data_IF_876362854486
#
_entry.id   IF_876362854486
#
_cell.length_a   1.000
_cell.length_b   1.000
_cell.length_c   1.000
_cell.angle_alpha   90.00
_cell.angle_beta   90.00
_cell.angle_gamma   90.00
#
_symmetry.space_group_name_H-M   'P 1'
#
loop_
_entity.id
_entity.type
_entity.pdbx_description
1 polymer ?
#
# COMPACT_ATOMS: atom_id res chain seq x y z
N UNK A 1 12.96 -92.57 2.63
CA UNK A 1 12.48 -91.28 3.71
C UNK A 1 13.72 -90.27 2.59
N UNK A 2 13.11 -89.73 1.76
CA UNK A 2 13.74 -88.39 1.20
C UNK A 2 12.44 -87.57 1.12
N UNK A 3 12.44 -86.15 1.63
CA UNK A 3 12.48 -84.90 0.44
C UNK A 3 13.23 -83.67 1.00
N UNK A 4 12.90 -82.43 0.33
CA UNK A 4 12.82 -81.24 0.00
C UNK A 4 14.32 -80.36 0.11
N UNK A 5 14.56 -79.82 -0.92
CA UNK A 5 15.02 -78.77 -1.02
C UNK A 5 15.57 -77.72 -0.48
N UNK A 6 16.07 -76.96 -0.42
CA UNK A 6 16.09 -75.64 -0.67
C UNK A 6 17.88 -74.89 -0.58
N UNK A 7 17.03 -73.67 -1.70
CA UNK A 7 17.67 -72.70 -2.96
C UNK A 7 18.08 -71.75 -1.93
N UNK A 8 19.04 -71.50 -1.74
CA UNK A 8 19.53 -69.87 -1.73
C UNK A 8 20.62 -69.72 -2.14
N UNK A 9 20.87 -69.35 -3.37
CA UNK A 9 22.09 -68.56 -3.96
C UNK A 9 22.09 -67.07 -3.44
N UNK A 10 23.31 -67.07 -2.97
CA UNK A 10 23.32 -65.02 -2.39
C UNK A 10 23.28 -64.76 -4.12
N UNK A 11 22.60 -63.47 -4.30
CA UNK A 11 22.88 -62.86 -5.47
C UNK A 11 22.96 -61.33 -4.04
N UNK A 12 24.05 -60.32 -4.36
CA UNK A 12 24.43 -59.60 -4.06
C UNK A 12 23.59 -58.60 -5.20
N UNK A 13 22.28 -57.95 -5.76
CA UNK A 13 22.06 -56.84 -6.41
C UNK A 13 22.45 -55.75 -6.15
N UNK A 14 23.77 -55.00 -7.08
CA UNK A 14 24.27 -53.63 -7.08
C UNK A 14 23.07 -52.81 -6.86
N UNK A 15 23.18 -51.61 -6.40
CA UNK A 15 22.90 -50.27 -6.59
C UNK A 15 22.85 -49.59 -8.14
N UNK A 16 21.75 -49.67 -8.86
CA UNK A 16 21.56 -48.26 -9.53
C UNK A 16 20.92 -47.84 -8.77
N UNK A 17 21.65 -46.74 -8.44
CA UNK A 17 21.57 -45.10 -7.73
C UNK A 17 21.82 -44.51 -9.13
N UNK A 18 20.58 -44.36 -9.63
CA UNK A 18 20.69 -43.71 -11.07
C UNK A 18 21.32 -42.49 -10.69
N UNK A 19 22.43 -41.50 -11.00
CA UNK A 19 22.96 -40.52 -10.58
C UNK A 19 22.93 -40.02 -11.11
N UNK A 20 21.94 -38.73 -10.52
CA UNK A 20 21.70 -37.61 -10.95
C UNK A 20 22.23 -37.18 -11.52
N UNK A 21 22.11 -36.52 -12.63
CA UNK A 21 22.83 -35.56 -13.04
C UNK A 21 23.70 -34.59 -12.54
N UNK A 22 25.15 -34.16 -12.20
CA UNK A 22 25.67 -33.23 -11.87
C UNK A 22 25.30 -31.99 -12.39
N UNK A 23 24.51 -31.27 -11.85
CA UNK A 23 24.46 -29.74 -12.23
C UNK A 23 25.20 -28.52 -11.82
N UNK A 24 25.45 -27.93 -12.36
CA UNK A 24 26.78 -26.94 -11.86
C UNK A 24 25.83 -25.86 -12.00
N UNK A 25 26.15 -24.61 -10.42
CA UNK A 25 25.02 -23.97 -10.43
C UNK A 25 26.05 -22.76 -10.19
N UNK A 26 25.70 -21.81 -10.96
CA UNK A 26 26.41 -20.49 -10.83
C UNK A 26 25.55 -19.55 -9.47
N UNK A 27 26.49 -19.32 -8.09
CA UNK A 27 25.77 -18.96 -7.04
C UNK A 27 26.15 -17.76 -6.64
N UNK A 28 25.64 -15.99 -6.27
CA UNK A 28 26.58 -15.19 -6.32
C UNK A 28 27.14 -15.13 -4.95
N UNK A 29 28.40 -14.52 -4.85
CA UNK A 29 28.65 -14.84 -3.32
C UNK A 29 28.10 -13.74 -2.14
N UNK A 30 27.66 -12.65 -2.78
CA UNK A 30 26.96 -12.20 -1.57
C UNK A 30 25.70 -12.92 -1.12
N UNK A 31 25.23 -13.51 -1.54
CA UNK A 31 24.38 -14.23 -0.72
C UNK A 31 24.58 -15.74 -0.26
N UNK A 32 25.71 -16.13 -0.09
CA UNK A 32 26.84 -17.30 0.16
C UNK A 32 26.43 -17.57 1.73
N UNK A 33 26.11 -16.34 2.72
CA UNK A 33 25.33 -16.73 3.71
C UNK A 33 24.39 -17.43 4.39
N UNK A 34 23.34 -17.64 2.62
CA UNK A 34 22.16 -18.34 3.59
C UNK A 34 22.68 -20.09 3.31
N UNK A 35 23.78 -20.35 2.99
CA UNK A 35 24.59 -21.68 3.49
C UNK A 35 24.82 -21.75 4.83
N UNK A 36 24.95 -21.45 5.41
CA UNK A 36 25.95 -21.04 7.05
C UNK A 36 24.39 -21.02 8.13
N UNK A 37 24.50 -22.24 8.66
CA UNK A 37 23.81 -22.79 9.59
C UNK A 37 23.75 -22.50 11.04
N UNK A 38 24.53 -21.72 11.44
CA UNK A 38 24.71 -20.92 12.57
C UNK A 38 24.03 -19.52 12.69
N UNK A 39 23.45 -18.94 11.67
CA UNK A 39 22.79 -17.93 11.60
C UNK A 39 21.19 -18.76 11.78
N UNK A 40 20.76 -17.63 13.03
CA UNK A 40 18.99 -18.07 13.52
C UNK A 40 18.29 -17.28 12.64
N UNK A 41 18.97 -15.51 12.24
CA UNK A 41 18.09 -14.80 11.49
C UNK A 41 19.16 -14.96 10.13
N UNK A 42 18.56 -14.14 8.95
CA UNK A 42 19.33 -14.10 7.69
C UNK A 42 18.59 -13.06 6.81
N UNK A 43 19.07 -11.86 6.84
CA UNK A 43 18.22 -10.46 6.37
C UNK A 43 18.74 -10.13 4.98
N UNK A 44 18.21 -10.09 3.69
CA UNK A 44 18.28 -9.36 2.60
C UNK A 44 17.23 -8.28 2.11
N UNK A 45 17.38 -7.06 2.71
CA UNK A 45 17.27 -5.98 2.73
C UNK A 45 17.70 -5.36 1.39
N UNK A 46 16.93 -3.81 0.01
CA UNK A 46 17.60 -3.45 -0.55
C UNK A 46 16.85 -2.56 -1.75
N UNK A 47 16.66 -2.40 -2.43
CA UNK A 47 16.55 -1.87 -4.23
C UNK A 47 16.09 -2.56 -5.07
N UNK A 48 14.97 -2.64 -5.85
CA UNK A 48 14.55 -3.18 -6.93
C UNK A 48 15.42 -4.31 -7.89
N UNK A 49 15.28 -5.00 -8.35
CA UNK A 49 16.58 -6.11 -9.09
C UNK A 49 17.55 -5.92 -8.47
N UNK A 50 17.99 -6.43 -7.23
CA UNK A 50 19.33 -7.27 -6.49
C UNK A 50 19.05 -8.57 -6.77
N UNK A 51 17.93 -9.17 -6.76
CA UNK A 51 18.11 -10.67 -6.90
C UNK A 51 17.76 -11.72 -5.51
N UNK A 52 16.98 -10.69 -4.59
CA UNK A 52 17.39 -11.30 -3.25
C UNK A 52 15.96 -12.60 -3.54
N UNK A 53 15.10 -12.45 -3.82
CA UNK A 53 13.87 -13.68 -3.90
C UNK A 53 14.98 -14.73 -4.77
N UNK A 54 15.44 -14.39 -5.77
CA UNK A 54 15.44 -15.81 -6.77
C UNK A 54 16.81 -16.44 -6.35
N UNK A 55 17.58 -15.32 -5.11
CA UNK A 55 18.42 -15.93 -4.55
C UNK A 55 18.43 -16.91 -3.35
N UNK A 56 17.75 -16.26 -2.92
CA UNK A 56 17.21 -17.29 -1.46
C UNK A 56 16.75 -18.08 -1.81
N UNK A 57 15.11 -18.47 -2.69
CA UNK A 57 14.59 -19.62 -3.44
C UNK A 57 15.83 -20.53 -4.26
N UNK A 58 17.18 -20.74 -4.72
CA UNK A 58 17.77 -21.30 -5.47
C UNK A 58 18.45 -22.16 -4.06
N UNK A 59 18.96 -21.11 -3.25
CA UNK A 59 19.70 -21.29 -1.78
C UNK A 59 18.95 -22.50 -1.14
N UNK A 60 17.31 -22.25 -1.04
CA UNK A 60 16.29 -23.17 -0.41
C UNK A 60 16.48 -24.32 -1.36
N UNK A 61 16.14 -24.58 -2.38
CA UNK A 61 16.19 -25.49 -3.03
C UNK A 61 17.23 -25.92 -3.21
N UNK A 62 18.32 -26.02 -3.38
CA UNK A 62 19.70 -26.79 -2.82
C UNK A 62 20.33 -27.42 -1.75
N UNK A 63 19.55 -26.74 -0.95
CA UNK A 63 19.63 -27.26 0.90
C UNK A 63 18.52 -28.41 0.55
N UNK A 64 17.13 -27.92 0.34
CA UNK A 64 16.79 -28.99 0.08
C UNK A 64 17.08 -30.33 -0.53
N UNK A 65 17.84 -30.26 -1.33
CA UNK A 65 18.42 -31.75 -2.20
C UNK A 65 19.67 -32.22 -1.39
N UNK A 66 20.33 -31.15 -0.48
CA UNK A 66 21.56 -32.14 0.73
C UNK A 66 20.80 -32.88 2.22
N UNK A 67 19.55 -32.17 2.08
CA UNK A 67 18.98 -32.56 3.83
C UNK A 67 17.76 -32.19 3.62
N UNK A 68 16.97 -33.57 4.20
CA UNK A 68 15.31 -33.23 4.62
C UNK A 68 15.41 -32.47 5.18
N UNK A 69 14.53 -31.24 4.52
CA UNK A 69 14.15 -29.80 5.35
C UNK A 69 12.30 -30.04 5.33
N UNK A 70 11.93 -28.76 6.41
CA UNK A 70 10.45 -28.53 6.38
C UNK A 70 10.27 -26.85 6.10
N UNK A 71 9.97 -26.36 4.78
CA UNK A 71 10.05 -24.65 4.92
C UNK A 71 9.20 -24.59 4.90
N UNK A 72 8.49 -23.02 5.43
CA UNK A 72 8.25 -22.13 5.32
C UNK A 72 7.95 -20.86 4.76
N UNK A 73 7.42 -20.70 3.27
CA UNK A 73 7.43 -19.73 2.41
C UNK A 73 6.02 -18.75 2.89
N UNK A 74 6.14 -17.51 3.18
CA UNK A 74 5.18 -16.75 3.87
C UNK A 74 5.46 -15.01 3.28
N UNK A 75 4.02 -14.57 3.77
CA UNK A 75 3.63 -13.27 3.39
C UNK A 75 2.54 -12.71 4.32
N UNK A 76 2.49 -11.44 4.67
CA UNK A 76 1.71 -10.47 5.24
C UNK A 76 0.02 -10.96 4.90
N UNK A 77 -0.01 -10.97 3.76
CA UNK A 77 -1.69 -10.82 3.28
C UNK A 77 -1.29 -11.89 2.05
N UNK A 78 -2.59 -12.91 1.90
CA UNK A 78 -2.74 -13.83 1.19
C UNK A 78 -4.22 -13.29 0.74
N UNK A 79 -4.09 -13.01 -1.02
CA UNK A 79 -5.26 -13.27 -1.55
C UNK A 79 -4.52 -14.20 -2.82
N UNK A 80 -3.40 -14.42 -3.20
CA UNK A 80 -2.88 -15.42 -4.51
C UNK A 80 -1.29 -15.70 -3.78
N UNK A 81 -1.12 -16.14 -2.79
CA UNK A 81 0.81 -16.36 -2.60
C UNK A 81 0.86 -17.47 -3.42
N UNK A 82 -0.06 -18.37 -3.25
CA UNK A 82 0.67 -19.61 -4.18
C UNK A 82 0.72 -19.40 -5.80
N UNK A 83 1.21 -17.86 -6.00
CA UNK A 83 0.97 -17.77 -7.17
C UNK A 83 2.66 -17.29 -7.61
N UNK A 84 3.00 -16.27 -6.53
CA UNK A 84 3.98 -15.31 -6.88
C UNK A 84 5.68 -16.49 -6.40
N UNK A 85 5.60 -16.88 -4.88
CA UNK A 85 7.15 -17.24 -4.03
C UNK A 85 7.25 -19.15 -4.43
N UNK A 86 5.20 -19.30 -5.03
CA UNK A 86 5.74 -21.28 -6.02
C UNK A 86 5.86 -20.71 -7.35
N UNK A 87 5.55 -19.83 -7.82
CA UNK A 87 5.95 -19.68 -8.87
C UNK A 87 7.40 -19.58 -9.67
N UNK A 88 8.14 -18.39 -8.72
CA UNK A 88 9.12 -18.37 -8.48
C UNK A 88 10.53 -19.95 -8.35
N UNK A 89 9.66 -20.43 -7.17
CA UNK A 89 10.76 -22.18 -6.57
C UNK A 89 10.18 -23.03 -8.08
N UNK A 90 8.86 -22.98 -8.50
CA UNK A 90 8.93 -24.03 -9.59
C UNK A 90 9.80 -23.27 -11.26
N UNK A 91 9.88 -22.53 -11.51
CA UNK A 91 10.43 -21.48 -12.22
C UNK A 91 12.13 -21.94 -12.25
N UNK A 92 12.97 -21.85 -10.63
CA UNK A 92 14.13 -22.05 -10.48
C UNK A 92 14.77 -23.56 -10.98
N UNK A 93 13.02 -24.15 -10.43
CA UNK A 93 13.29 -25.94 -10.65
C UNK A 93 13.71 -26.18 -11.41
N UNK A 94 12.30 -25.37 -12.66
CA UNK A 94 12.30 -25.93 -14.46
C UNK A 94 13.57 -25.26 -15.34
N UNK A 95 14.03 -24.13 -14.56
CA UNK A 95 15.86 -23.18 -15.73
C UNK A 95 16.67 -24.17 -15.32
N UNK A 96 16.59 -24.83 -13.77
CA UNK A 96 18.49 -25.33 -13.75
C UNK A 96 17.97 -26.52 -13.86
N UNK A 97 16.71 -27.18 -14.29
CA UNK A 97 16.59 -28.77 -14.74
C UNK A 97 16.77 -30.13 -13.63
N UNK A 98 16.10 -29.59 -12.01
CA UNK A 98 16.19 -30.13 -11.12
C UNK A 98 14.95 -31.53 -11.12
N UNK A 99 15.55 -32.53 -12.15
CA UNK A 99 13.91 -33.68 -12.02
C UNK A 99 13.96 -34.07 -10.40
N UNK A 100 14.60 -34.15 -9.48
CA UNK A 100 14.25 -34.75 -7.96
C UNK A 100 13.30 -33.89 -7.55
N UNK A 101 12.90 -32.68 -8.03
CA UNK A 101 11.63 -32.31 -7.38
C UNK A 101 10.31 -32.38 -8.33
N UNK A 102 8.88 -32.25 -6.99
CA UNK A 102 7.95 -32.88 -7.80
C UNK A 102 7.40 -31.05 -7.10
N UNK A 103 6.26 -30.84 -8.46
CA UNK A 103 6.02 -29.53 -8.52
C UNK A 103 4.85 -30.03 -8.86
N UNK A 104 4.02 -29.05 -7.63
CA UNK A 104 2.07 -29.22 -8.20
C UNK A 104 2.00 -27.72 -7.79
N UNK A 105 0.43 -27.52 -7.73
CA UNK A 105 0.20 -26.30 -7.46
C UNK A 105 -0.10 -25.83 -5.86
N UNK A 106 0.05 -26.53 -5.12
CA UNK A 106 -0.28 -26.80 -3.32
C UNK A 106 1.54 -27.54 -2.69
N UNK A 107 1.77 -28.11 -3.57
CA UNK A 107 3.40 -28.61 -2.94
C UNK A 107 4.52 -28.80 -4.07
N UNK A 108 5.55 -28.14 -3.54
CA UNK A 108 6.61 -28.79 -4.05
C UNK A 108 7.85 -29.66 -2.55
N UNK A 109 8.15 -30.81 -3.45
CA UNK A 109 8.73 -32.03 -2.68
C UNK A 109 9.99 -32.37 -3.35
N UNK A 110 10.66 -32.36 -2.65
CA UNK A 110 11.44 -32.75 -3.22
C UNK A 110 11.88 -34.36 -3.11
N UNK A 111 11.68 -35.38 -3.70
CA UNK A 111 11.64 -36.85 -4.23
C UNK A 111 12.81 -37.78 -3.38
N UNK A 112 14.25 -37.47 -3.15
CA UNK A 112 15.00 -38.15 -2.98
C UNK A 112 15.36 -37.76 -1.21
N UNK A 113 15.37 -36.42 -1.10
CA UNK A 113 15.40 -35.60 0.31
C UNK A 113 14.08 -36.11 1.12
N UNK A 114 13.11 -36.11 0.74
CA UNK A 114 11.77 -35.97 1.37
C UNK A 114 11.63 -34.40 1.87
N UNK A 115 12.57 -33.44 1.51
CA UNK A 115 12.43 -31.66 2.17
C UNK A 115 10.92 -31.18 1.36
N UNK A 116 9.88 -30.39 2.03
CA UNK A 116 9.10 -29.77 1.80
C UNK A 116 9.06 -28.77 1.66
N UNK A 117 8.14 -27.63 0.88
CA UNK A 117 8.06 -25.98 0.63
C UNK A 117 6.39 -26.13 1.00
N UNK A 118 6.25 -25.48 2.22
CA UNK A 118 4.70 -25.16 2.77
C UNK A 118 4.52 -23.50 2.47
N UNK A 119 3.31 -22.84 1.32
CA UNK A 119 2.36 -21.87 1.68
C UNK A 119 1.76 -21.45 2.57
N UNK A 120 1.97 -20.16 3.08
CA UNK A 120 0.87 -19.32 4.19
C UNK A 120 0.91 -17.94 4.32
N UNK A 121 0.21 -17.55 4.10
CA UNK A 121 -0.45 -15.85 4.68
C UNK A 121 -0.88 -15.90 6.02
N UNK A 122 0.25 -14.70 6.87
CA UNK A 122 0.11 -14.70 7.89
C UNK A 122 -0.80 -14.38 8.67
N UNK A 123 -1.31 -12.91 8.12
CA UNK A 123 -2.50 -12.31 8.75
C UNK A 123 -4.12 -13.28 8.68
N UNK A 124 -4.11 -13.98 7.58
CA UNK A 124 -5.57 -14.92 7.82
C UNK A 124 -5.48 -15.99 8.20
N UNK A 125 -3.75 -16.72 8.63
CA UNK A 125 -3.92 -18.13 8.62
C UNK A 125 -3.25 -17.90 9.88
N UNK A 126 -3.21 -16.91 11.00
CA UNK A 126 -2.40 -16.98 12.47
C UNK A 126 -2.84 -18.27 12.69
N UNK A 127 -3.84 -18.96 13.47
CA UNK A 127 -3.96 -20.04 14.24
C UNK A 127 -3.53 -21.14 13.13
N UNK A 128 -3.21 -21.19 12.21
CA UNK A 128 -2.83 -22.64 11.53
C UNK A 128 -0.87 -22.16 11.67
N UNK A 129 -0.32 -21.13 11.55
CA UNK A 129 0.63 -20.66 11.96
C UNK A 129 1.18 -21.27 13.03
N UNK A 130 0.85 -20.72 13.89
CA UNK A 130 0.68 -21.27 15.95
C UNK A 130 1.05 -22.62 15.46
N UNK A 131 -0.15 -23.64 15.00
CA UNK A 131 0.03 -24.91 14.46
C UNK A 131 1.29 -25.80 13.85
N UNK A 132 1.84 -24.94 13.03
CA UNK A 132 2.75 -25.74 12.71
C UNK A 132 4.44 -25.94 13.80
N UNK A 133 4.20 -27.16 13.20
CA UNK A 133 5.83 -28.16 14.18
C UNK A 133 7.02 -28.27 12.77
N UNK A 134 7.95 -28.58 13.14
CA UNK A 134 9.09 -29.02 12.75
C UNK A 134 9.66 -28.67 11.34
N UNK A 135 8.98 -27.23 11.44
CA UNK A 135 9.77 -26.10 10.48
C UNK A 135 11.22 -26.28 10.97
N UNK A 136 11.41 -26.18 9.79
CA UNK A 136 13.61 -26.14 9.57
C UNK A 136 13.61 -24.40 9.37
N UNK A 137 12.87 -23.99 8.33
CA UNK A 137 13.13 -23.02 7.78
C UNK A 137 11.96 -21.81 7.53
N UNK A 138 11.77 -20.70 7.81
CA UNK A 138 10.80 -19.99 7.39
C UNK A 138 11.13 -18.96 6.89
N UNK A 139 11.11 -18.60 5.24
CA UNK A 139 11.14 -17.35 4.35
C UNK A 139 10.22 -16.43 4.18
N UNK A 140 10.12 -15.61 4.75
CA UNK A 140 9.27 -14.08 4.73
C UNK A 140 9.58 -13.42 3.50
N UNK A 141 8.63 -13.80 2.31
CA UNK A 141 9.14 -12.70 1.60
C UNK A 141 8.36 -11.04 1.40
N UNK A 142 8.35 -10.44 0.55
CA UNK A 142 8.07 -8.73 0.57
C UNK A 142 7.92 -8.65 2.01
N UNK A 143 9.21 -8.92 3.16
CA UNK A 143 8.77 -8.72 4.78
C UNK A 143 8.78 -7.45 4.70
N UNK A 144 8.64 -6.35 3.72
CA UNK A 144 8.01 -4.62 4.36
C UNK A 144 6.68 -4.80 4.97
N UNK A 145 5.84 -5.79 4.17
CA UNK A 145 4.55 -5.88 4.61
C UNK A 145 4.15 -6.40 6.09
N UNK A 146 4.70 -6.99 6.72
CA UNK A 146 4.84 -7.64 7.80
C UNK A 146 4.46 -6.88 8.92
N UNK A 147 3.16 -7.24 9.37
CA UNK A 147 3.30 -6.46 10.72
C UNK A 147 3.89 -6.78 12.31
N UNK A 148 3.86 -6.18 13.49
CA UNK A 148 4.24 -6.30 13.98
C UNK A 148 3.75 -7.73 15.19
N UNK A 149 2.41 -7.44 14.62
CA UNK A 149 1.67 -8.57 15.53
C UNK A 149 2.18 -10.05 14.88
N UNK A 150 1.84 -9.94 13.48
CA UNK A 150 2.66 -10.61 12.68
C UNK A 150 3.82 -11.29 13.30
N UNK A 151 5.10 -10.43 13.20
CA UNK A 151 6.24 -11.12 13.86
C UNK A 151 6.21 -11.87 15.03
N UNK A 152 5.61 -11.01 15.79
CA UNK A 152 5.79 -11.74 17.00
C UNK A 152 4.65 -12.89 17.30
N UNK A 153 3.86 -13.04 16.43
CA UNK A 153 3.53 -14.82 16.22
C UNK A 153 4.45 -15.53 15.38
N UNK A 154 5.40 -15.22 14.70
CA UNK A 154 5.88 -15.74 13.38
C UNK A 154 7.15 -16.76 14.16
N UNK A 155 8.10 -15.87 14.82
CA UNK A 155 9.31 -15.35 15.35
C UNK A 155 9.40 -16.61 16.33
N UNK A 156 8.24 -16.69 17.07
CA UNK A 156 8.31 -17.63 17.99
C UNK A 156 8.07 -19.12 17.99
N UNK A 157 6.89 -19.07 16.75
CA UNK A 157 6.78 -20.35 16.40
C UNK A 157 7.45 -20.92 15.80
N UNK A 158 8.16 -20.93 14.79
CA UNK A 158 9.42 -21.40 14.19
C UNK A 158 10.75 -21.61 15.69
N UNK A 159 10.49 -22.91 16.26
CA UNK A 159 11.32 -23.28 17.32
C UNK A 159 11.34 -24.04 17.26
N UNK A 160 12.08 -24.94 16.07
CA UNK A 160 12.99 -26.05 15.62
C UNK A 160 14.31 -25.59 16.30
N UNK A 161 14.97 -26.86 16.90
CA UNK A 161 16.38 -26.41 16.99
C UNK A 161 16.99 -25.88 15.91
N UNK A 162 17.63 -25.20 15.79
CA UNK A 162 18.69 -24.88 14.89
C UNK A 162 18.10 -24.43 13.55
N UNK A 163 16.74 -23.91 13.86
CA UNK A 163 15.45 -23.83 12.26
C UNK A 163 15.96 -21.83 12.54
N UNK A 164 15.64 -21.74 11.16
CA UNK A 164 16.28 -20.18 10.62
C UNK A 164 15.03 -19.26 10.26
N UNK A 165 15.02 -18.08 10.40
CA UNK A 165 14.47 -17.00 9.82
C UNK A 165 14.87 -16.11 8.54
N UNK A 166 14.36 -16.27 7.30
CA UNK A 166 15.38 -15.43 6.09
C UNK A 166 13.65 -14.48 6.33
N UNK A 167 14.59 -13.22 5.82
CA UNK A 167 13.26 -12.53 5.50
C UNK A 167 14.17 -11.37 3.83
N UNK A 168 12.88 -11.33 3.39
CA UNK A 168 13.78 -10.69 2.19
C UNK A 168 12.64 -9.57 1.82
N UNK A 169 13.33 -8.13 1.41
CA UNK A 169 12.25 -7.00 1.64
C UNK A 169 13.00 -5.85 0.70
N UNK A 170 12.07 -4.85 0.19
CA UNK A 170 12.43 -4.00 -0.23
C UNK A 170 12.26 -2.49 1.14
N UNK A 171 12.71 -1.55 1.48
CA UNK A 171 12.74 -0.80 2.04
C UNK A 171 10.98 -0.14 2.63
N UNK A 172 10.41 0.26 2.52
CA UNK A 172 9.24 1.20 2.79
C UNK A 172 9.14 2.27 3.61
N UNK A 173 9.35 1.95 4.91
CA UNK A 173 9.65 3.03 6.16
C UNK A 173 10.80 2.87 6.96
N UNK A 174 11.25 3.86 7.86
CA UNK A 174 12.20 3.54 8.55
C UNK A 174 11.89 2.44 9.22
N UNK A 175 10.59 2.69 10.01
CA UNK A 175 10.39 2.03 10.90
C UNK A 175 9.74 0.35 10.71
N UNK A 176 10.04 -0.25 9.39
CA UNK A 176 9.72 -1.51 9.05
C UNK A 176 10.29 -2.57 10.11
N UNK A 177 9.01 -2.97 10.71
CA UNK A 177 9.63 -3.99 11.99
C UNK A 177 10.46 -4.78 11.42
N UNK A 178 10.88 -5.67 10.44
CA UNK A 178 11.97 -6.37 9.96
C UNK A 178 12.94 -5.90 10.63
N UNK A 179 13.38 -4.45 9.63
CA UNK A 179 14.30 -3.98 9.95
C UNK A 179 14.74 -3.23 11.32
N UNK A 180 13.87 -2.46 11.78
CA UNK A 180 13.70 -2.42 13.12
C UNK A 180 14.49 -3.68 14.12
N UNK A 181 13.79 -4.61 14.24
CA UNK A 181 14.12 -5.98 14.89
C UNK A 181 15.30 -6.66 14.42
N UNK A 182 15.57 -6.65 12.75
CA UNK A 182 16.89 -7.40 12.56
C UNK A 182 18.04 -7.11 12.15
N UNK A 183 17.78 -5.55 11.50
CA UNK A 183 18.83 -4.86 10.79
C UNK A 183 19.28 -3.68 12.33
N UNK A 184 18.30 -2.70 12.66
CA UNK A 184 18.65 -1.77 13.44
C UNK A 184 19.61 -2.21 14.84
N UNK A 185 18.47 -2.96 15.43
CA UNK A 185 18.81 -3.93 16.74
C UNK A 185 19.51 -5.25 16.57
N UNK A 186 19.35 -5.76 15.75
CA UNK A 186 20.72 -6.75 15.32
C UNK A 186 20.74 -8.14 16.57
N UNK A 187 20.21 -8.86 16.81
CA UNK A 187 19.76 -9.75 17.67
C UNK A 187 21.01 -11.10 17.33
N UNK A 188 21.31 -11.35 18.96
CA UNK A 188 22.64 -12.73 18.65
C UNK A 188 22.30 -13.67 17.43
N UNK A 189 23.13 -14.01 16.98
CA UNK A 189 23.00 -14.88 15.67
C UNK A 189 22.32 -14.34 14.34
N UNK A 190 22.31 -12.86 14.03
CA UNK A 190 21.79 -12.41 13.20
C UNK A 190 22.19 -11.71 11.92
N UNK A 191 22.59 -12.28 10.53
CA UNK A 191 23.14 -12.04 9.34
C UNK A 191 22.17 -10.86 8.99
N UNK A 192 22.57 -9.74 8.39
CA UNK A 192 21.95 -8.91 7.60
C UNK A 192 22.79 -7.82 6.37
N UNK A 193 22.36 -7.77 5.11
CA UNK A 193 22.90 -7.66 3.99
C UNK A 193 21.85 -6.43 3.02
N UNK A 194 22.12 -5.06 3.02
CA UNK A 194 21.62 -4.39 1.72
C UNK A 194 22.29 -5.16 0.81
N UNK A 195 21.60 -5.11 -0.41
CA UNK A 195 22.33 -5.40 -1.56
C UNK A 195 20.82 -4.94 -2.75
N UNK A 196 21.03 -4.33 -3.76
CA UNK A 196 20.77 -3.25 -4.90
C UNK A 196 21.18 -3.59 -6.04
N UNK A 197 20.33 -3.16 -7.21
CA UNK A 197 20.92 -3.83 -8.70
C UNK A 197 22.22 -4.16 -8.86
N UNK A 198 22.99 -3.06 -8.66
CA UNK A 198 24.62 -3.38 -8.74
C UNK A 198 25.09 -4.72 -8.60
N UNK A 199 24.62 -5.46 -7.70
CA UNK A 199 24.68 -7.05 -7.47
C UNK A 199 24.80 -7.92 -8.57
N UNK A 200 23.55 -7.32 -9.08
CA UNK A 200 22.99 -8.57 -10.41
C UNK A 200 23.77 -7.68 -12.03
N UNK A 201 23.96 -6.66 -11.97
CA UNK A 201 24.95 -6.22 -12.39
C UNK A 201 26.40 -6.36 -13.23
N UNK A 202 27.03 -6.69 -11.76
CA UNK A 202 28.40 -6.97 -11.80
C UNK A 202 28.21 -8.45 -12.22
N UNK A 203 27.12 -8.86 -11.82
CA UNK A 203 27.09 -10.46 -12.01
C UNK A 203 27.20 -10.73 -13.92
N UNK A 204 26.73 -9.78 -14.58
CA UNK A 204 26.33 -9.55 -15.89
C UNK A 204 24.82 -10.23 -16.10
N UNK A 205 24.05 -10.08 -14.73
CA UNK A 205 23.08 -10.64 -14.70
C UNK A 205 21.36 -9.71 -14.99
N UNK A 206 21.89 -8.66 -14.95
CA UNK A 206 20.36 -7.22 -14.67
C UNK A 206 19.98 -7.16 -15.63
N UNK A 207 18.79 -7.63 -16.25
CA UNK A 207 17.56 -7.48 -16.93
C UNK A 207 17.90 -5.65 -17.90
N UNK A 208 18.30 -5.92 -19.22
CA UNK A 208 17.90 -4.88 -19.76
C UNK A 208 17.13 -4.13 -19.97
N UNK A 209 15.43 -4.47 -19.73
CA UNK A 209 14.28 -3.90 -18.99
C UNK A 209 14.43 -3.28 -17.51
N UNK A 210 14.82 -3.66 -16.92
CA UNK A 210 15.16 -2.90 -15.33
C UNK A 210 16.02 -2.20 -15.56
N UNK A 211 17.44 -1.82 -16.83
CA UNK A 211 18.43 -1.28 -16.75
C UNK A 211 17.38 0.09 -17.13
N UNK A 212 16.75 -0.07 -18.66
CA UNK A 212 15.76 0.86 -19.04
C UNK A 212 15.04 1.94 -17.70
N UNK A 213 14.14 0.85 -17.19
CA UNK A 213 13.48 2.05 -15.99
C UNK A 213 14.25 2.41 -14.95
N UNK A 214 15.39 1.94 -14.48
CA UNK A 214 16.14 2.54 -13.92
C UNK A 214 17.10 3.53 -14.16
N UNK A 215 17.58 3.95 -15.84
CA UNK A 215 17.76 4.92 -16.22
C UNK A 215 16.99 6.16 -16.21
N UNK A 216 15.72 5.91 -16.26
CA UNK A 216 14.47 6.64 -16.26
C UNK A 216 14.19 7.38 -15.04
N UNK A 217 14.20 6.28 -13.97
CA UNK A 217 14.16 6.58 -12.70
C UNK A 217 15.23 7.77 -12.26
N UNK A 218 16.68 7.58 -12.74
CA UNK A 218 17.78 7.59 -12.11
C UNK A 218 17.70 9.46 -12.40
N UNK A 219 16.75 9.87 -13.37
CA UNK A 219 16.55 11.18 -13.01
C UNK A 219 15.87 11.89 -12.10
N UNK A 220 14.92 11.08 -11.10
CA UNK A 220 14.34 11.74 -9.77
C UNK A 220 15.39 11.28 -9.31
N UNK A 221 16.23 11.78 -8.28
CA UNK A 221 17.42 11.21 -7.27
C UNK A 221 16.59 10.72 -6.13
N UNK A 222 15.38 11.30 -5.20
CA UNK A 222 15.01 10.75 -4.48
C UNK A 222 14.32 9.30 -4.91
N UNK A 223 13.04 9.23 -6.05
CA UNK A 223 12.59 7.97 -6.81
C UNK A 223 14.01 7.13 -6.99
N UNK A 224 14.67 7.42 -7.32
CA UNK A 224 15.96 6.50 -7.48
C UNK A 224 16.70 5.89 -6.42
N UNK A 225 16.92 6.51 -5.30
CA UNK A 225 17.41 5.99 -4.44
C UNK A 225 16.00 5.11 -3.28
N UNK A 226 15.10 5.52 -3.13
CA UNK A 226 14.07 4.72 -2.46
C UNK A 226 13.83 3.34 -3.56
N UNK A 227 13.70 3.45 -4.45
CA UNK A 227 13.26 2.06 -5.47
C UNK A 227 14.91 1.44 -6.47
N UNK A 228 15.58 1.83 -6.02
CA UNK A 228 17.12 0.88 -6.59
C UNK A 228 18.11 1.21 -5.64
N UNK A 229 17.96 2.01 -5.01
CA UNK A 229 19.26 2.13 -3.49
C UNK A 229 18.56 1.46 -2.47
N UNK A 230 17.28 1.15 -2.39
CA UNK A 230 16.22 0.82 -1.18
C UNK A 230 16.61 1.57 0.24
N UNK A 231 16.83 3.04 0.17
CA UNK A 231 16.00 3.92 1.17
C UNK A 231 14.89 3.42 1.20
N UNK A 232 15.04 3.92 3.08
CA UNK A 232 13.30 4.54 3.22
C UNK A 232 12.56 5.66 2.48
N UNK A 233 11.20 5.66 2.15
CA UNK A 233 10.58 7.00 2.03
C UNK A 233 10.89 7.40 3.39
N UNK A 234 11.78 8.86 3.15
CA UNK A 234 11.93 9.61 4.60
C UNK A 234 10.52 9.25 5.54
N UNK A 235 10.86 8.85 6.60
CA UNK A 235 9.10 8.79 7.94
C UNK A 235 9.28 9.60 8.82
N UNK A 236 10.50 10.95 8.93
CA UNK A 236 9.74 12.18 9.40
C UNK A 236 8.65 12.81 9.03
N UNK A 237 7.73 12.08 7.80
CA UNK A 237 6.26 12.62 8.04
C UNK A 237 5.68 12.05 7.24
N UNK A 238 4.81 11.34 7.85
CA UNK A 238 3.60 10.97 7.40
C UNK A 238 2.37 11.83 7.34
N UNK A 239 2.86 13.15 6.51
CA UNK A 239 2.10 14.48 6.63
C UNK A 239 1.91 14.10 4.76
N UNK A 240 0.17 14.48 4.92
CA UNK A 240 0.23 14.14 3.01
C UNK A 240 0.98 15.57 2.36
N UNK A 241 0.93 16.31 2.80
CA UNK A 241 1.26 17.42 2.31
C UNK A 241 2.69 18.05 2.91
N UNK A 242 3.82 18.13 2.27
CA UNK A 242 4.90 18.54 2.93
C UNK A 242 4.74 20.13 3.26
N UNK A 243 5.53 20.47 4.20
CA UNK A 243 5.16 21.91 4.50
C UNK A 243 6.41 22.77 3.34
N UNK A 244 6.99 22.45 2.70
CA UNK A 244 7.91 22.42 1.27
C UNK A 244 6.52 23.28 0.12
N UNK A 245 5.75 21.56 -0.27
CA UNK A 245 4.89 21.99 -1.38
C UNK A 245 3.44 22.79 -0.76
N UNK A 246 3.02 22.87 0.40
CA UNK A 246 2.22 23.71 1.06
C UNK A 246 2.75 24.89 0.63
N UNK A 247 3.90 25.83 1.38
CA UNK A 247 4.60 26.98 1.30
C UNK A 247 4.57 27.12 -0.17
N UNK A 248 5.05 26.30 -1.58
CA UNK A 248 5.08 26.28 -2.75
C UNK A 248 4.32 27.02 -3.75
N UNK A 249 2.54 26.61 -3.18
CA UNK A 249 1.44 26.86 -3.93
C UNK A 249 1.46 28.06 -2.76
N UNK A 250 1.33 28.19 -1.73
CA UNK A 250 1.33 29.75 -1.09
C UNK A 250 2.15 31.14 -1.60
N UNK A 251 3.14 30.79 -2.15
CA UNK A 251 4.29 31.50 -2.95
C UNK A 251 3.59 31.70 -4.27
N UNK A 252 2.82 30.77 -5.54
CA UNK A 252 2.64 30.51 -6.75
C UNK A 252 1.49 31.89 -6.72
N UNK A 253 1.52 32.50 -7.99
CA UNK A 253 1.05 33.09 -8.68
C UNK A 253 0.48 32.28 -9.95
N UNK A 254 -0.79 31.98 -9.89
CA UNK A 254 -1.78 31.74 -10.99
C UNK A 254 -2.60 32.75 -11.68
N UNK A 255 -3.20 32.92 -12.99
CA UNK A 255 -4.05 33.51 -13.39
C UNK A 255 -5.42 32.88 -12.66
N UNK A 256 -6.41 34.10 -12.83
CA UNK A 256 -8.12 33.19 -12.13
C UNK A 256 -8.43 32.94 -13.54
N UNK A 257 -8.25 32.38 -14.60
CA UNK A 257 -8.87 31.63 -15.94
C UNK A 257 -9.98 30.24 -15.14
N UNK A 258 -10.31 30.23 -15.37
CA UNK A 258 -11.51 28.99 -15.06
C UNK A 258 -13.27 29.36 -14.25
N UNK A 259 -14.00 28.04 -13.54
CA UNK A 259 -14.58 28.63 -13.55
C UNK A 259 -15.15 28.62 -11.45
N UNK A 260 -15.94 29.19 -11.24
CA UNK A 260 -15.92 29.91 -9.89
C UNK A 260 -16.81 28.28 -9.05
N UNK A 261 -16.29 28.13 -8.13
CA UNK A 261 -16.34 27.02 -7.26
C UNK A 261 -16.23 27.13 -5.95
N UNK A 262 -17.26 26.52 -4.74
CA UNK A 262 -17.07 26.86 -3.66
C UNK A 262 -16.80 25.59 -2.83
N UNK A 263 -15.71 25.29 -1.99
CA UNK A 263 -15.84 24.32 -0.86
C UNK A 263 -16.57 24.39 0.60
N UNK A 264 -16.98 23.90 1.14
CA UNK A 264 -17.79 24.36 2.41
C UNK A 264 -17.99 22.72 3.24
N UNK A 265 -17.17 22.93 4.37
CA UNK A 265 -16.85 22.27 5.59
C UNK A 265 -17.72 22.97 6.40
N UNK A 266 -18.99 21.92 7.06
CA UNK A 266 -19.86 22.58 7.70
C UNK A 266 -19.55 22.33 9.30
N UNK A 267 -19.80 23.05 10.36
CA UNK A 267 -20.01 22.73 11.73
C UNK A 267 -21.30 23.48 12.04
N UNK A 268 -21.62 22.56 12.91
CA UNK A 268 -22.94 23.37 13.97
C UNK A 268 -22.98 23.02 15.59
N UNK A 269 -22.74 24.21 15.94
CA UNK A 269 -22.93 24.53 17.46
C UNK A 269 -21.48 24.00 18.34
N UNK A 270 -20.87 23.49 17.91
CA UNK A 270 -19.41 23.14 18.74
C UNK A 270 -18.39 24.32 18.55
N UNK A 271 -17.11 23.33 18.84
CA UNK A 271 -15.76 24.18 18.82
C UNK A 271 -15.06 24.00 17.75
N UNK A 272 -15.61 23.37 16.13
CA UNK A 272 -15.47 23.23 15.35
C UNK A 272 -16.08 24.10 14.32
N UNK A 273 -15.09 25.02 12.98
CA UNK A 273 -15.55 25.78 12.96
C UNK A 273 -15.92 25.35 11.01
N UNK A 274 -17.09 26.11 11.10
CA UNK A 274 -17.87 26.18 8.96
C UNK A 274 -16.52 26.92 8.64
N UNK A 275 -16.13 26.35 7.68
CA UNK A 275 -15.51 27.33 6.65
C UNK A 275 -15.55 27.25 5.09
N UNK A 276 -16.27 28.16 4.16
CA UNK A 276 -15.75 28.46 2.84
C UNK A 276 -14.72 28.91 2.46
N UNK A 277 -14.41 28.06 0.84
CA UNK A 277 -13.11 28.26 0.15
C UNK A 277 -13.38 28.24 -1.03
N UNK A 278 -13.26 29.68 -1.25
CA UNK A 278 -13.80 29.94 -3.24
C UNK A 278 -12.92 29.62 -3.97
N UNK A 279 -12.78 29.32 -5.15
CA UNK A 279 -11.72 29.00 -5.83
C UNK A 279 -12.21 29.73 -7.02
N UNK A 280 -11.64 30.02 -8.27
CA UNK A 280 -11.50 30.24 -9.48
C UNK A 280 -10.47 29.92 -10.50
N UNK A 281 -10.72 28.78 -11.30
CA UNK A 281 -10.13 27.86 -11.81
C UNK A 281 -9.00 27.14 -10.92
N UNK A 282 -7.51 27.05 -10.82
CA UNK A 282 -6.69 26.84 -9.92
C UNK A 282 -6.25 27.88 -9.27
N UNK A 283 -6.92 29.09 -8.56
CA UNK A 283 -6.52 30.09 -7.51
C UNK A 283 -7.48 29.91 -6.28
N UNK A 284 -7.32 29.81 -5.33
CA UNK A 284 -8.35 30.03 -4.22
C UNK A 284 -7.89 31.79 -4.09
N UNK A 285 -9.18 32.45 -4.26
CA UNK A 285 -9.93 33.54 -4.42
C UNK A 285 -10.19 34.62 -3.21
N UNK A 286 -11.11 33.51 -2.48
CA UNK A 286 -11.61 33.71 -1.15
C UNK A 286 -12.06 33.34 -0.13
N UNK A 287 -11.97 33.41 0.85
CA UNK A 287 -12.50 32.19 2.39
C UNK A 287 -13.06 33.24 2.97
N UNK A 288 -13.80 32.79 3.84
CA UNK A 288 -14.55 32.66 5.16
C UNK A 288 -14.45 31.65 6.16
N UNK A 289 -14.70 32.09 7.38
CA UNK A 289 -14.78 30.95 8.51
C UNK A 289 -15.42 31.54 10.14
N UNK A 290 -16.10 30.90 10.36
CA UNK A 290 -17.64 30.77 11.38
C UNK A 290 -17.78 29.65 12.50
N UNK A 291 -17.92 30.15 13.40
CA UNK A 291 -17.94 29.46 14.80
C UNK A 291 -19.46 29.70 15.51
N UNK A 292 -19.85 28.37 16.44
CA UNK A 292 -21.06 28.52 16.62
C UNK A 292 -22.19 28.63 15.61
N UNK A 293 -22.26 28.75 14.64
CA UNK A 293 -23.65 28.98 13.72
C UNK A 293 -24.96 27.90 13.61
N UNK A 294 -25.75 28.34 13.51
CA UNK A 294 -26.73 27.52 13.06
C UNK A 294 -27.26 27.37 11.23
N UNK A 295 -27.16 26.02 11.12
CA UNK A 295 -27.65 25.70 9.83
C UNK A 295 -28.22 26.38 9.06
N UNK A 296 -29.17 27.19 9.49
CA UNK A 296 -29.88 28.05 8.80
C UNK A 296 -29.10 29.34 8.47
N UNK A 297 -28.20 29.99 9.39
CA UNK A 297 -27.14 31.16 9.55
C UNK A 297 -26.23 30.60 8.15
N UNK A 298 -25.66 29.53 8.32
CA UNK A 298 -24.84 29.07 8.04
C UNK A 298 -25.23 28.94 6.22
N UNK A 299 -26.56 28.92 5.59
CA UNK A 299 -26.71 29.11 4.54
C UNK A 299 -26.94 30.40 4.15
N UNK A 300 -27.34 31.68 4.93
CA UNK A 300 -27.99 32.73 4.97
C UNK A 300 -26.06 33.44 4.74
N UNK A 301 -25.20 32.94 5.31
CA UNK A 301 -24.01 33.29 4.80
C UNK A 301 -23.28 32.78 3.32
N UNK A 302 -23.70 31.53 3.66
CA UNK A 302 -23.24 31.18 1.82
C UNK A 302 -23.50 31.66 1.14
N UNK A 303 -24.96 32.21 1.03
CA UNK A 303 -25.98 33.30 -0.16
C UNK A 303 -24.78 34.51 -0.12
N UNK A 304 -24.58 34.82 0.97
CA UNK A 304 -23.80 36.29 1.10
C UNK A 304 -22.61 35.87 0.41
N UNK A 305 -21.78 34.91 0.47
CA UNK A 305 -20.45 34.43 0.02
C UNK A 305 -20.44 34.21 -1.27
N UNK A 306 -21.70 33.79 -1.93
CA UNK A 306 -21.64 33.58 -3.33
C UNK A 306 -22.23 35.03 -4.46
N UNK A 307 -22.15 35.76 -3.04
CA UNK A 307 -23.10 37.00 -3.98
C UNK A 307 -24.43 36.71 -4.42
N UNK A 308 -25.44 35.58 -3.85
CA UNK A 308 -26.25 35.33 -4.04
C UNK A 308 -26.29 34.51 -5.98
N UNK A 309 -25.09 34.21 -6.51
CA UNK A 309 -25.59 33.17 -7.61
C UNK A 309 -25.60 31.73 -7.81
N UNK A 310 -26.52 31.87 -8.12
CA UNK A 310 -27.30 30.10 -7.82
C UNK A 310 -26.12 29.50 -8.92
N UNK A 311 -25.33 29.61 -9.83
CA UNK A 311 -24.75 29.12 -10.72
C UNK A 311 -23.67 29.22 -10.46
N UNK A 312 -22.92 29.34 -9.35
CA UNK A 312 -21.45 29.06 -8.44
C UNK A 312 -21.92 27.36 -8.09
N UNK A 313 -20.71 26.44 -8.32
CA UNK A 313 -21.35 25.21 -7.92
C UNK A 313 -21.00 24.87 -6.37
N UNK A 314 -21.41 24.49 -5.63
CA UNK A 314 -21.17 24.77 -4.21
C UNK A 314 -20.74 23.40 -3.76
N UNK A 315 -19.44 22.77 -3.55
CA UNK A 315 -19.39 21.24 -2.32
C UNK A 315 -18.88 21.58 -1.71
N UNK A 316 -20.44 20.80 -1.10
CA UNK A 316 -20.58 20.90 0.85
C UNK A 316 -20.04 19.08 1.27
N UNK A 317 -19.32 19.47 2.53
CA UNK A 317 -19.31 18.07 3.09
C UNK A 317 -21.18 17.89 3.70
N UNK A 318 -21.56 17.15 3.03
CA UNK A 318 -22.70 16.78 4.09
C UNK A 318 -22.64 15.65 4.94
N UNK A 319 -21.58 15.12 5.02
CA UNK A 319 -21.32 14.18 6.07
C UNK A 319 -21.78 14.52 7.61
N UNK A 320 -23.19 14.21 8.12
CA UNK A 320 -23.69 14.74 9.52
C UNK A 320 -24.05 16.09 9.60
N UNK A 321 -23.66 16.67 9.89
CA UNK A 321 -24.46 18.32 10.21
C UNK A 321 -24.86 18.91 8.87
N UNK A 322 -23.90 18.66 7.88
CA UNK A 322 -24.01 19.36 6.62
C UNK A 322 -24.88 19.11 5.83
N UNK A 323 -26.01 17.60 5.87
CA UNK A 323 -26.85 17.66 5.18
C UNK A 323 -28.06 18.66 5.52
N UNK A 324 -28.61 19.18 6.47
CA UNK A 324 -29.29 19.95 6.96
C UNK A 324 -28.92 21.48 5.69
N UNK A 325 -27.53 21.75 5.71
CA UNK A 325 -27.16 22.97 4.90
C UNK A 325 -27.49 22.84 3.31
N UNK A 326 -27.00 21.62 2.91
CA UNK A 326 -27.33 20.97 1.36
C UNK A 326 -28.77 21.37 0.93
N UNK A 327 -29.78 20.03 2.10
CA UNK A 327 -31.32 20.31 1.51
C UNK A 327 -31.75 21.79 0.98
N UNK A 328 -31.67 22.72 2.28
CA UNK A 328 -31.99 23.77 2.47
C UNK A 328 -31.57 24.71 1.37
N UNK A 329 -29.93 24.50 0.63
CA UNK A 329 -29.85 25.21 -0.23
C UNK A 329 -30.64 25.10 -1.87
N UNK A 330 -30.66 23.41 -1.70
CA UNK A 330 -31.02 23.17 -3.25
C UNK A 330 -32.57 23.74 -2.69
N UNK A 331 -32.95 23.07 -2.36
CA UNK A 331 -34.24 24.15 -2.06
C UNK A 331 -34.48 25.63 -2.25
N UNK A 332 -33.49 26.78 -1.88
CA UNK A 332 -33.25 27.56 -2.42
C UNK A 332 -32.92 27.74 -3.70
N UNK A 333 -32.68 27.01 -4.53
CA UNK A 333 -32.07 26.93 -6.09
C UNK A 333 -30.91 26.86 -6.32
N UNK A 334 -29.94 26.72 -5.18
CA UNK A 334 -28.79 26.49 -6.01
C UNK A 334 -28.04 25.69 -6.26
N UNK A 335 -27.16 25.72 -7.09
CA UNK A 335 -26.19 24.35 -8.21
C UNK A 335 -25.55 23.90 -6.79
N UNK A 336 -25.70 22.77 -5.70
CA UNK A 336 -25.32 22.29 -4.38
C UNK A 336 -24.51 21.07 -4.99
N UNK A 337 -23.58 20.56 -5.10
CA UNK A 337 -22.73 19.09 -5.20
C UNK A 337 -22.64 18.68 -3.61
N UNK A 338 -23.46 17.85 -3.14
CA UNK A 338 -23.45 16.73 -1.40
C UNK A 338 -22.01 15.97 -1.55
N UNK A 339 -20.62 16.07 -1.13
CA UNK A 339 -19.91 14.55 -0.91
C UNK A 339 -19.92 14.22 0.13
N UNK A 340 -20.17 13.19 0.55
CA UNK A 340 -20.34 12.05 1.56
C UNK A 340 -18.71 11.75 1.41
N UNK A 341 -17.59 12.02 2.74
CA UNK A 341 -16.37 11.73 2.95
C UNK A 341 -16.65 10.44 3.33
N UNK A 342 -17.56 9.88 3.85
CA UNK A 342 -17.25 7.96 4.27
C UNK A 342 -17.60 7.28 2.91
N UNK A 343 -18.30 7.82 2.14
CA UNK A 343 -18.74 7.32 0.62
C UNK A 343 -17.60 6.93 0.15
N UNK A 344 -17.86 6.01 -0.87
CA UNK A 344 -16.82 4.84 -1.63
C UNK A 344 -15.58 6.10 -2.32
N UNK A 345 -14.44 5.89 -2.63
CA UNK A 345 -13.79 6.07 -3.14
C UNK A 345 -14.06 5.95 -5.04
N UNK A 346 -13.68 7.02 -5.80
CA UNK A 346 -13.75 6.25 -7.20
C UNK A 346 -12.59 5.50 -7.70
N UNK A 347 -11.52 5.15 -6.74
CA UNK A 347 -10.41 4.31 -6.68
C UNK A 347 -10.29 3.49 -5.26
N UNK A 348 -11.31 2.38 -5.06
CA UNK A 348 -11.41 1.80 -4.20
C UNK A 348 -10.32 0.96 -3.70
N UNK A 349 -9.75 0.80 -4.93
CA UNK A 349 -8.12 -0.09 -4.59
C UNK A 349 -7.13 0.50 -3.99
N UNK A 350 -6.98 1.53 -4.12
CA UNK A 350 -5.93 2.59 -4.04
C UNK A 350 -6.58 3.46 -2.02
N UNK A 351 -7.57 4.05 -2.26
CA UNK A 351 -8.45 4.67 -0.85
C UNK A 351 -9.54 3.83 -0.37
N UNK A 352 -10.06 3.94 1.15
CA UNK A 352 -10.34 3.50 1.75
C UNK A 352 -12.03 3.88 1.54
N UNK A 353 -12.13 5.35 0.74
CA UNK A 353 -13.06 6.39 1.39
C UNK A 353 -12.83 7.31 0.39
N UNK A 354 -14.09 8.19 0.29
CA UNK A 354 -13.93 9.72 -0.73
C UNK A 354 -12.66 10.61 -0.10
N UNK A 355 -12.96 10.93 1.25
CA UNK A 355 -11.72 12.16 2.35
C UNK A 355 -10.45 11.23 1.43
N UNK A 356 -10.04 10.40 1.53
CA UNK A 356 -8.64 9.94 1.76
C UNK A 356 -8.18 9.98 -0.14
N UNK A 357 -9.43 9.86 -0.75
CA UNK A 357 -8.63 10.49 -2.45
C UNK A 357 -8.71 11.65 -3.01
N UNK A 358 -9.69 12.46 -2.36
CA UNK A 358 -9.67 13.99 -1.97
C UNK A 358 -8.43 14.76 -1.41
N UNK A 359 -8.07 14.33 -0.44
CA UNK A 359 -6.59 14.49 0.22
C UNK A 359 -5.53 14.35 -0.64
N UNK A 360 -5.78 13.03 -1.18
CA UNK A 360 -4.59 12.30 -1.93
C UNK A 360 -4.26 13.23 -3.58
N UNK A 361 -5.70 13.40 -4.11
CA UNK A 361 -6.19 14.41 -4.82
C UNK A 361 -5.53 15.66 -4.98
N UNK A 362 -5.75 16.69 -3.76
CA UNK A 362 -4.80 17.79 -3.25
C UNK A 362 -3.72 17.89 -3.56
N UNK A 363 -2.83 16.97 -2.64
CA UNK A 363 -1.83 16.85 -2.56
C UNK A 363 -0.96 16.64 -4.13
N UNK A 364 -1.99 16.40 -4.89
CA UNK A 364 -1.00 15.62 -6.53
C UNK A 364 -1.16 17.00 -7.41
N UNK A 365 -1.91 17.63 -6.98
CA UNK A 365 -2.09 19.56 -7.82
C UNK A 365 -1.32 20.56 -6.79
N UNK A 366 -1.18 19.99 -5.83
CA UNK A 366 -0.11 21.43 -4.65
C UNK A 366 0.76 22.13 -5.73
N UNK A 367 1.61 21.55 -6.66
CA UNK A 367 2.41 21.87 -7.89
C UNK A 367 1.95 22.95 -8.49
N UNK A 368 0.23 22.78 -8.77
CA UNK A 368 -0.36 23.56 -9.88
C UNK A 368 -1.67 24.94 -8.94
N UNK A 369 -1.59 24.61 -7.80
CA UNK A 369 -2.72 25.45 -7.33
C UNK A 369 -2.20 26.43 -6.67
N UNK A 370 -3.21 28.16 -6.57
CA UNK A 370 -2.42 29.05 -6.38
C UNK A 370 -2.91 29.31 -4.87
N UNK A 371 -2.69 29.58 -3.65
CA UNK A 371 -3.11 29.37 -2.27
C UNK A 371 -2.79 30.77 -1.89
N UNK A 372 -3.53 31.81 -1.23
CA UNK A 372 -2.84 32.95 -0.35
C UNK A 372 -2.16 32.88 1.43
N UNK A 373 -1.04 32.88 1.37
CA UNK A 373 -0.73 32.53 2.31
C UNK A 373 -1.09 32.68 3.90
N UNK A 374 -1.35 31.54 4.49
CA UNK A 374 -2.12 31.34 5.78
C UNK A 374 -1.38 30.44 6.58
N UNK A 375 -1.46 31.09 8.00
CA UNK A 375 -0.53 29.82 8.98
C UNK A 375 -1.29 28.83 9.42
N UNK A 376 -2.74 29.03 9.80
CA UNK A 376 -3.61 27.96 10.06
C UNK A 376 -3.90 26.87 8.81
N UNK A 377 -4.16 27.43 8.00
CA UNK A 377 -4.45 26.56 6.38
C UNK A 377 -2.93 25.87 6.24
N UNK A 378 -1.91 26.26 6.36
CA UNK A 378 -0.55 25.68 6.03
C UNK A 378 0.00 24.74 7.84
N UNK A 379 -0.83 24.97 8.70
CA UNK A 379 -0.86 24.25 9.56
C UNK A 379 -1.28 23.04 9.69
N UNK A 380 -2.70 23.08 9.09
CA UNK A 380 -3.73 21.97 8.82
C UNK A 380 -3.14 20.92 7.56
N UNK A 381 -2.90 21.78 6.33
CA UNK A 381 -2.30 21.11 5.35
C UNK A 381 -1.07 20.21 5.61
N UNK A 382 -0.19 20.15 6.57
CA UNK A 382 1.04 19.78 6.72
C UNK A 382 1.17 19.28 8.15
N UNK A 383 0.14 19.17 8.54
CA UNK A 383 0.06 18.40 10.23
C UNK A 383 -0.98 17.16 9.93
N UNK A 384 -1.61 16.99 9.04
CA UNK A 384 -2.97 16.03 8.82
C UNK A 384 -1.78 14.56 8.08
N UNK A 385 -1.86 13.62 8.77
CA UNK A 385 -1.33 12.21 8.89
C UNK A 385 -2.08 11.17 7.61
N UNK A 386 -1.50 10.52 7.19
CA UNK A 386 -1.97 9.00 6.82
C UNK A 386 -1.08 8.13 7.03
N UNK A 387 -1.95 6.66 6.76
CA UNK A 387 -1.60 5.60 7.16
C UNK A 387 -1.74 4.71 5.78
N UNK A 388 -1.28 3.04 6.02
CA UNK A 388 -1.54 2.08 5.19
C UNK A 388 -2.45 1.38 5.99
N UNK A 389 -3.92 1.21 4.99
CA UNK A 389 -4.80 0.89 5.69
C UNK A 389 -4.54 -0.74 5.80
N UNK A 390 -5.70 -1.50 6.49
CA UNK A 390 -4.93 -3.04 6.69
C UNK A 390 -5.20 -3.64 5.01
N UNK A 391 -5.83 -2.92 4.27
CA UNK A 391 -5.92 -4.07 2.43
C UNK A 391 -4.57 -3.12 1.56
N UNK A 392 -3.96 -2.25 2.39
CA UNK A 392 -2.80 -2.14 1.59
C UNK A 392 -3.54 -0.43 0.94
N UNK A 393 -4.63 -0.02 1.20
CA UNK A 393 -5.14 1.43 0.85
C UNK A 393 -4.50 2.30 1.42
N UNK A 394 -4.47 3.63 0.82
CA UNK A 394 -3.98 4.67 1.81
C UNK A 394 -5.14 5.29 2.31
N UNK A 395 -5.25 5.66 3.60
CA UNK A 395 -6.37 5.97 4.45
C UNK A 395 -5.71 7.59 5.07
N UNK A 396 -6.37 8.61 4.89
CA UNK A 396 -6.52 10.07 6.14
C UNK A 396 -6.35 9.35 7.10
N UNK A 397 -5.62 10.07 8.37
CA UNK A 397 -5.99 10.06 9.90
C UNK A 397 -7.57 10.75 9.64
N UNK A 398 -7.74 10.11 10.75
CA UNK A 398 -9.46 10.53 11.37
C UNK A 398 -9.72 11.30 12.04
N UNK A 399 -10.77 12.49 11.88
CA UNK A 399 -10.67 13.71 12.20
C UNK A 399 -10.90 13.52 14.25
N UNK A 400 -10.92 12.19 14.57
CA UNK A 400 -11.21 12.23 15.95
C UNK A 400 -9.56 12.13 16.34
N UNK A 401 -8.73 11.37 15.49
CA UNK A 401 -7.49 10.91 15.83
C UNK A 401 -5.92 12.17 15.61
N UNK A 402 -6.64 13.25 14.62
CA UNK A 402 -5.90 14.28 14.53
C UNK A 402 -6.16 15.12 15.84
N UNK A 403 -7.46 15.03 16.46
CA UNK A 403 -7.91 15.98 17.65
C UNK A 403 -7.31 15.51 18.55
N UNK A 404 -7.12 14.05 18.53
CA UNK A 404 -6.14 13.61 19.91
C UNK A 404 -4.55 13.60 19.83
N UNK A 405 -3.75 14.03 19.13
CA UNK A 405 -2.29 14.19 18.98
C UNK A 405 -2.48 15.77 19.55
N UNK A 406 -3.73 16.71 19.86
CA UNK A 406 -3.80 18.16 20.27
C UNK A 406 -3.93 18.89 19.29
N UNK A 407 -4.41 19.03 17.77
CA UNK A 407 -4.63 19.86 17.13
C UNK A 407 -6.25 19.96 17.19
N UNK A 408 -6.65 21.05 16.49
CA UNK A 408 -7.45 21.83 16.33
C UNK A 408 -8.32 20.71 14.94
N UNK A 409 -10.30 20.99 14.97
CA UNK A 409 -9.90 20.15 13.52
C UNK A 409 -9.86 20.84 12.79
N UNK A 410 -9.29 20.05 11.23
CA UNK A 410 -8.17 20.73 10.02
C UNK A 410 -9.86 21.45 8.99
N UNK A 411 -10.68 22.17 9.54
CA UNK A 411 -11.80 22.87 8.99
C UNK A 411 -11.18 23.66 7.62
N UNK A 412 -10.24 24.16 7.86
CA UNK A 412 -9.52 25.05 6.46
C UNK A 412 -9.28 24.09 5.40
N UNK A 413 -8.54 22.76 5.79
CA UNK A 413 -8.01 22.11 5.02
C UNK A 413 -9.52 21.22 4.40
N UNK A 414 -10.03 20.37 5.32
CA UNK A 414 -11.26 20.20 4.49
C UNK A 414 -12.29 20.83 3.74
N UNK A 415 -12.01 21.95 4.16
CA UNK A 415 -12.92 23.27 2.87
C UNK A 415 -12.19 23.60 2.10
N UNK A 416 -10.67 23.27 1.62
CA UNK A 416 -9.68 23.33 0.40
C UNK A 416 -10.03 22.06 -0.31
N UNK A 417 -9.90 20.90 0.69
CA UNK A 417 -9.88 19.63 -0.54
C UNK A 417 -11.31 19.57 -1.40
N UNK A 418 -12.41 19.95 -0.78
CA UNK A 418 -13.67 20.20 -1.47
C UNK A 418 -13.97 21.24 -2.36
N UNK A 419 -13.18 22.46 -2.36
CA UNK A 419 -13.39 22.90 -3.53
C UNK A 419 -12.65 22.94 -4.41
N UNK A 420 -11.66 22.42 -4.31
CA UNK A 420 -10.54 21.67 -5.39
C UNK A 420 -10.81 20.06 -6.28
N UNK A 421 -11.40 19.61 -5.30
CA UNK A 421 -11.28 18.15 -5.49
C UNK A 421 -12.38 17.92 -6.51
N UNK A 422 -12.28 17.82 -7.97
CA UNK A 422 -13.03 17.31 -9.59
C UNK A 422 -13.04 15.72 -9.70
N UNK A 423 -14.12 15.34 -9.07
CA UNK A 423 -14.36 13.85 -9.28
C UNK A 423 -14.20 13.71 -11.12
N UNK A 424 -14.85 12.35 -11.33
CA UNK A 424 -15.23 12.42 -12.60
C UNK A 424 -16.50 12.62 -13.07
N UNK A 425 -16.62 13.84 -12.74
CA UNK A 425 -17.88 14.51 -13.43
C UNK A 425 -18.15 13.86 -14.38
N UNK A 426 -18.96 12.20 -14.66
CA UNK A 426 -19.62 12.41 -16.06
C UNK A 426 -20.82 13.59 -16.09
N UNK A 427 -20.45 14.36 -16.77
CA UNK A 427 -21.14 15.51 -17.79
C UNK A 427 -22.06 14.57 -18.22
N UNK A 428 -23.08 14.58 -17.90
CA UNK A 428 -24.07 13.68 -19.29
C UNK A 428 -24.23 14.73 -19.80
N UNK A 429 -24.40 15.47 -20.70
CA UNK A 429 -24.48 16.22 -21.64
C UNK A 429 -25.97 16.26 -21.78
N UNK A 430 -26.91 16.78 -20.29
CA UNK A 430 -28.10 17.27 -20.88
C UNK A 430 -27.93 18.21 -22.29
N UNK A 431 -28.48 17.60 -22.83
CA UNK A 431 -28.74 18.24 -24.79
C UNK A 431 -30.24 18.72 -24.80
N UNK A 432 -30.10 19.70 -25.33
CA UNK A 432 -31.18 20.35 -24.86
C UNK A 432 -32.76 19.56 -25.84
N UNK A 433 -32.83 18.18 -25.95
CA UNK A 433 -33.58 17.48 -26.38
C UNK A 433 -34.26 16.77 -25.25
N UNK A 434 -34.04 16.98 -24.06
CA UNK A 434 -34.72 16.41 -22.62
C UNK A 434 -36.00 17.27 -22.06
N UNK A 435 -35.58 18.56 -22.63
CA UNK A 435 -37.00 19.22 -22.13
C UNK A 435 -38.46 19.06 -23.42
N UNK A 436 -38.43 17.89 -24.56
CA UNK A 436 -39.69 18.03 -25.09
C UNK A 436 -40.15 16.86 -24.70
N UNK A 437 -39.93 15.92 -24.01
CA UNK A 437 -40.98 14.23 -23.87
C UNK A 437 -41.35 14.84 -22.32
N UNK A 438 -41.89 15.46 -21.67
CA UNK A 438 -42.50 15.91 -20.67
C UNK A 438 -43.29 16.45 -20.80
N UNK A 439 -44.97 15.07 -21.01
CA UNK A 439 -45.71 15.53 -21.20
C UNK A 439 -46.60 15.64 -20.25
N UNK A 440 -47.22 17.08 -20.03
CA UNK A 440 -47.86 17.81 -18.96
C UNK A 440 -49.38 17.24 -18.95
N UNK A 441 -49.55 15.95 -18.46
CA UNK A 441 -50.91 15.23 -18.20
C UNK A 441 -50.86 15.25 -16.77
N UNK A 442 -51.62 16.07 -15.66
CA UNK A 442 -52.39 15.35 -15.05
C UNK A 442 -52.00 15.78 -13.52
N UNK A 443 -52.53 16.97 -13.15
CA UNK A 443 -52.57 16.99 -11.28
C UNK A 443 -52.65 18.51 -10.87
N UNK A 444 -53.82 18.97 -12.30
CA UNK A 444 -54.11 20.51 -11.87
C UNK A 444 -56.09 20.07 -11.14
N UNK A 445 -56.22 19.60 -10.77
CA UNK A 445 -58.07 19.95 -9.83
C UNK A 445 -57.89 19.39 -8.88
N UNK A 446 -58.59 19.97 -7.41
CA UNK A 446 -59.39 19.79 -6.69
C UNK A 446 -59.19 19.60 -5.08
N UNK A 447 -59.20 20.96 -4.17
CA UNK A 447 -59.70 21.19 -3.25
C UNK A 447 -58.84 20.60 -1.97
N UNK A 448 -58.05 21.71 -1.50
CA UNK A 448 -58.67 22.71 0.04
C UNK A 448 -57.52 23.81 -0.15
#
# INVERSE_FOLDING_TARGET
MTPLKTNRSRWWSLSVASQLPTVKIKFLDEFKELFNESWRNIVFYGGRGSGKSKHVGLALILRGRQKRLRILCTREIQNTISDSVHKLLRDIIEENGFIDYEVTDKIIRNKVTGTEFLFAGLRHNVNEIKSMEGIDIAWVEEAQSISEASLKVLAPTIRKEGSQLIFTFNRFAELDPVYVRYVMKKPAHTYSAQVNYDVLDRAGLFPETLRMEMEEDRKDPGLFAHVWLGEPVDQADNSIISRRAALDAMNRVVDDEGAIQVGVDVARMGDDRTVFKKRKGLKLVDSASYTHLRTTEVCDKLELFVAHDKNVLIKIDDTGVGGGVTDELILRGYWVMPINFGSMSSEPDKYPNLISEMWFYLASIMPTIDLPMNDGLLGELTSRLWKMDTKGRRAIESKQDYKKRGNRSPDEADALILAFYEANIAVDEVTEDDYDDLEFEGLLDRDF
#
